data_IF_451846985613
#
_entry.id   IF_451846985613
#
_cell.length_a   1.000
_cell.length_b   1.000
_cell.length_c   1.000
_cell.angle_alpha   90.00
_cell.angle_beta   90.00
_cell.angle_gamma   90.00
#
_symmetry.space_group_name_H-M   'P 1'
#
loop_
_entity.id
_entity.type
_entity.pdbx_description
1 polymer ?
#
# COMPACT_ATOMS: atom_id res chain seq x y z
N UNK A 1 5.36 6.81 -24.77
CA UNK A 1 4.60 8.19 -24.12
C UNK A 1 4.32 9.26 -25.03
N UNK A 2 3.69 10.39 -24.84
CA UNK A 2 2.73 10.93 -25.86
C UNK A 2 1.69 11.03 -25.40
N UNK A 3 1.42 10.58 -24.49
CA UNK A 3 0.14 10.87 -23.64
C UNK A 3 -0.26 12.17 -23.15
N UNK A 4 -1.72 12.96 -22.66
CA UNK A 4 -1.90 13.61 -21.61
C UNK A 4 -2.02 13.45 -20.51
N UNK A 5 -1.30 14.11 -19.61
CA UNK A 5 -0.91 13.28 -18.09
C UNK A 5 -2.71 13.58 -17.63
N UNK A 6 -3.48 13.94 -18.08
CA UNK A 6 -4.63 13.97 -17.14
C UNK A 6 -5.25 13.34 -17.74
N UNK A 7 -5.54 12.36 -19.15
CA UNK A 7 -5.75 11.68 -19.91
C UNK A 7 -5.23 10.33 -20.69
N UNK A 8 -5.02 9.72 -19.59
CA UNK A 8 -3.75 8.41 -20.64
C UNK A 8 -4.78 7.03 -20.77
N UNK A 9 -4.57 6.70 -21.60
CA UNK A 9 -4.70 5.31 -21.79
C UNK A 9 -3.35 4.05 -22.44
N UNK A 10 -3.83 2.81 -21.51
CA UNK A 10 -2.67 1.47 -22.61
C UNK A 10 -3.58 0.50 -21.90
N UNK A 11 -3.87 -0.28 -23.38
CA UNK A 11 -4.62 -1.20 -23.56
C UNK A 11 -6.51 -0.86 -23.23
N UNK A 12 -6.65 -1.91 -22.14
CA UNK A 12 -8.34 -1.62 -21.50
C UNK A 12 -8.42 -0.81 -20.78
N UNK A 13 -7.05 -0.47 -19.86
CA UNK A 13 -7.29 0.53 -19.01
C UNK A 13 -6.83 2.35 -18.89
N UNK A 14 -8.36 3.23 -18.69
CA UNK A 14 -8.10 4.34 -18.89
C UNK A 14 -8.19 5.28 -17.73
N UNK A 15 -7.11 6.30 -17.52
CA UNK A 15 -7.34 6.90 -16.09
C UNK A 15 -7.51 8.60 -16.66
N UNK A 16 -8.52 9.20 -16.00
CA UNK A 16 -8.46 10.59 -16.28
C UNK A 16 -8.67 11.43 -15.16
N UNK A 17 -7.91 12.48 -15.13
CA UNK A 17 -8.31 13.44 -13.59
C UNK A 17 -9.13 14.57 -14.35
N UNK A 18 -10.49 14.07 -13.54
CA UNK A 18 -11.67 15.16 -14.00
C UNK A 18 -11.01 16.58 -13.23
N UNK A 19 -10.96 16.13 -12.01
CA UNK A 19 -10.56 17.57 -11.20
C UNK A 19 -9.27 17.29 -10.43
N UNK A 20 -7.86 18.38 -10.88
CA UNK A 20 -6.57 17.92 -9.98
C UNK A 20 -7.05 18.06 -8.22
N UNK A 21 -6.39 16.58 -7.94
CA UNK A 21 -6.70 16.18 -6.39
C UNK A 21 -7.40 15.78 -5.69
N UNK A 22 -8.62 15.79 -6.81
CA UNK A 22 -10.00 15.57 -6.13
C UNK A 22 -11.09 14.68 -6.58
N UNK A 23 -10.72 14.51 -8.44
CA UNK A 23 -11.27 13.53 -8.49
C UNK A 23 -10.74 12.94 -9.61
N UNK A 24 -10.56 12.14 -10.04
CA UNK A 24 -10.42 10.77 -10.70
C UNK A 24 -11.70 9.50 -11.65
N UNK A 25 -11.15 9.56 -12.88
CA UNK A 25 -12.11 8.53 -13.24
C UNK A 25 -11.23 7.44 -13.85
N UNK A 26 -11.73 6.47 -13.68
CA UNK A 26 -11.03 5.17 -14.09
C UNK A 26 -11.82 4.18 -14.95
N UNK A 27 -11.57 3.82 -16.41
CA UNK A 27 -12.63 3.04 -16.86
C UNK A 27 -11.39 1.58 -17.54
N UNK A 28 -11.88 0.51 -17.05
CA UNK A 28 -11.37 -0.66 -17.71
C UNK A 28 -12.60 -1.27 -18.76
N UNK A 29 -11.80 -1.88 -19.64
CA UNK A 29 -13.11 -2.52 -20.86
C UNK A 29 -12.15 -3.38 -21.36
N UNK A 30 -12.09 -4.99 -20.70
CA UNK A 30 -11.04 -6.09 -20.89
C UNK A 30 -12.58 -7.29 -21.93
N UNK A 31 -13.01 -6.87 -22.79
CA UNK A 31 -13.43 -8.17 -23.73
C UNK A 31 -13.25 -9.53 -23.68
N UNK A 32 -12.32 -9.72 -23.88
CA UNK A 32 -10.83 -10.28 -23.39
C UNK A 32 -11.36 -11.69 -22.26
N UNK A 33 -11.47 -10.79 -21.10
CA UNK A 33 -11.41 -11.08 -20.04
C UNK A 33 -12.84 -11.01 -18.98
N UNK A 34 -13.55 -10.63 -19.74
CA UNK A 34 -15.06 -10.52 -19.57
C UNK A 34 -15.29 -9.50 -17.99
N UNK A 35 -14.07 -8.57 -18.10
CA UNK A 35 -13.98 -7.47 -17.09
C UNK A 35 -14.33 -5.95 -17.20
N UNK A 36 -15.16 -5.38 -17.02
CA UNK A 36 -15.37 -4.01 -17.14
C UNK A 36 -15.62 -3.17 -15.60
N UNK A 37 -15.13 -2.23 -16.11
CA UNK A 37 -15.13 -1.23 -14.87
C UNK A 37 -15.09 0.28 -15.15
N UNK A 38 -16.11 1.16 -14.25
CA UNK A 38 -16.73 2.78 -14.69
C UNK A 38 -16.55 3.05 -13.46
N UNK A 39 -15.44 3.73 -13.17
CA UNK A 39 -14.75 4.22 -11.48
C UNK A 39 -14.76 5.60 -11.53
N UNK A 40 -15.25 6.31 -10.71
CA UNK A 40 -14.80 7.35 -10.27
C UNK A 40 -14.41 7.47 -8.58
N UNK A 41 -13.48 7.85 -8.11
CA UNK A 41 -12.33 8.29 -7.18
C UNK A 41 -13.10 9.59 -6.47
N UNK A 42 -13.42 9.98 -5.88
CA UNK A 42 -13.50 11.19 -4.92
C UNK A 42 -12.81 11.45 -3.61
N UNK A 43 -11.93 12.57 -3.86
CA UNK A 43 -11.05 12.67 -2.32
C UNK A 43 -12.06 13.04 -1.35
N UNK A 44 -11.95 12.50 0.11
CA UNK A 44 -12.38 12.78 1.08
C UNK A 44 -11.84 14.37 1.70
N UNK A 45 -10.64 13.89 1.71
CA UNK A 45 -9.42 14.87 2.11
C UNK A 45 -8.98 15.63 1.39
N UNK A 46 -7.95 16.35 2.16
CA UNK A 46 -7.02 17.32 1.15
C UNK A 46 -5.98 15.98 0.88
N UNK A 47 -4.96 15.67 -0.22
CA UNK A 47 -3.75 14.90 0.55
C UNK A 47 -2.69 15.14 0.57
N UNK A 48 -2.16 14.04 1.14
CA UNK A 48 -1.21 14.13 2.53
C UNK A 48 0.10 14.05 1.69
N UNK A 49 1.00 14.43 1.61
CA UNK A 49 2.52 14.62 1.37
C UNK A 49 3.25 13.73 2.79
N UNK A 50 3.75 12.54 2.25
CA UNK A 50 4.62 11.73 3.07
C UNK A 50 6.22 12.04 2.95
N UNK A 51 7.08 12.61 4.30
CA UNK A 51 8.28 12.73 4.56
C UNK A 51 8.92 11.85 3.46
N UNK A 52 10.12 12.38 3.20
CA UNK A 52 11.20 12.27 1.64
C UNK A 52 11.68 10.65 1.95
N UNK A 53 11.67 9.55 1.20
CA UNK A 53 12.20 8.75 2.25
C UNK A 53 13.49 8.61 1.06
N UNK A 54 14.82 8.39 1.56
CA UNK A 54 16.12 7.96 1.19
C UNK A 54 17.13 6.98 1.54
N UNK A 55 17.34 5.97 0.27
CA UNK A 55 18.11 4.92 1.16
C UNK A 55 19.65 4.62 -0.04
N UNK A 56 20.23 4.10 0.45
CA UNK A 56 21.53 4.25 0.13
C UNK A 56 22.21 2.55 -0.02
N UNK A 57 23.06 1.85 -0.90
CA UNK A 57 23.35 1.13 -0.79
C UNK A 57 25.18 1.57 -0.80
N UNK A 58 25.77 1.69 0.16
CA UNK A 58 27.15 2.23 -0.34
C UNK A 58 27.07 3.98 -0.71
N UNK A 59 27.33 4.38 -1.86
CA UNK A 59 27.19 5.64 -2.36
C UNK A 59 26.25 5.77 -3.29
N UNK A 60 25.79 4.69 -3.74
CA UNK A 60 24.42 4.62 -4.22
C UNK A 60 23.14 4.66 -3.57
N UNK A 61 22.74 5.53 -4.34
CA UNK A 61 21.17 5.85 -4.26
C UNK A 61 20.29 4.83 -4.41
N UNK A 62 19.76 4.06 -3.98
CA UNK A 62 18.71 2.85 -4.38
C UNK A 62 17.33 3.80 -4.41
N UNK A 63 17.24 4.55 -3.46
CA UNK A 63 15.39 5.26 -3.63
C UNK A 63 15.81 6.59 -2.84
N UNK A 64 14.80 7.43 -3.55
CA UNK A 64 14.99 8.79 -3.13
C UNK A 64 14.03 9.42 -3.44
N UNK A 65 12.72 9.47 -2.98
CA UNK A 65 11.42 9.21 -3.31
C UNK A 65 10.08 10.25 -2.05
N UNK A 66 9.73 11.18 -2.73
CA UNK A 66 8.51 11.53 -1.97
C UNK A 66 7.39 10.49 -2.58
N UNK A 67 6.23 10.16 -1.84
CA UNK A 67 5.12 10.01 -1.94
C UNK A 67 4.13 11.24 -1.15
N UNK A 68 2.71 10.89 -2.36
CA UNK A 68 1.37 11.80 -1.95
C UNK A 68 0.24 10.98 -1.42
N UNK A 69 0.10 10.41 -0.69
CA UNK A 69 -1.23 9.94 -0.25
C UNK A 69 -2.76 10.38 -0.05
N UNK A 70 -4.05 9.69 -0.77
CA UNK A 70 -4.93 10.54 -0.22
C UNK A 70 -5.96 9.49 -0.18
N UNK A 71 -6.76 9.58 0.86
CA UNK A 71 -8.08 8.77 1.05
C UNK A 71 -9.03 10.06 0.37
N UNK A 72 -10.60 8.86 0.10
CA UNK A 72 -11.47 8.73 -0.90
C UNK A 72 -12.27 7.89 -0.88
N UNK A 73 -13.48 8.31 -1.64
CA UNK A 73 -14.64 7.51 -1.77
C UNK A 73 -14.82 6.61 -3.29
N UNK A 74 -15.24 5.47 -3.58
CA UNK A 74 -15.88 5.30 -5.11
C UNK A 74 -16.90 5.28 -5.19
N UNK A 75 -17.45 5.18 -6.68
CA UNK A 75 -18.55 5.29 -7.00
C UNK A 75 -18.46 5.10 -8.44
N UNK A 76 -19.36 4.11 -8.89
CA UNK A 76 -19.71 3.88 -10.35
C UNK A 76 -20.19 2.07 -10.34
N UNK A 77 -19.31 1.16 -11.18
CA UNK A 77 -19.61 -0.20 -11.03
C UNK A 77 -18.41 -1.12 -11.72
N UNK A 78 -18.50 -2.39 -11.23
CA UNK A 78 -17.94 -3.24 -12.04
C UNK A 78 -18.72 -4.36 -12.59
N UNK A 79 -18.10 -4.76 -13.45
CA UNK A 79 -18.59 -6.49 -14.06
C UNK A 79 -17.87 -7.26 -14.23
N UNK A 80 -17.72 -8.37 -13.74
CA UNK A 80 -17.09 -9.79 -13.65
C UNK A 80 -17.83 -10.91 -14.50
N UNK A 81 -17.67 -11.27 -15.55
CA UNK A 81 -18.62 -12.32 -16.19
C UNK A 81 -20.27 -12.32 -15.96
N UNK A 82 -20.75 -12.37 -15.13
CA UNK A 82 -22.21 -12.59 -15.10
C UNK A 82 -22.56 -11.70 -14.01
N UNK A 83 -21.69 -11.49 -13.25
CA UNK A 83 -21.73 -10.73 -11.85
C UNK A 83 -21.77 -9.15 -12.06
N UNK A 84 -22.73 -8.10 -11.66
CA UNK A 84 -22.60 -7.28 -11.45
C UNK A 84 -22.17 -6.08 -10.40
N UNK A 85 -21.24 -5.52 -9.78
CA UNK A 85 -21.31 -4.68 -8.38
C UNK A 85 -21.41 -3.55 -8.91
N UNK A 86 -21.93 -3.04 -8.03
CA UNK A 86 -22.37 -1.33 -7.80
C UNK A 86 -22.13 -1.06 -6.72
N UNK A 87 -21.21 0.08 -6.95
CA UNK A 87 -20.19 0.68 -6.20
C UNK A 87 -20.87 2.19 -5.48
N UNK A 88 -20.94 2.39 -4.43
CA UNK A 88 -21.49 3.39 -3.91
C UNK A 88 -20.58 4.21 -2.95
N UNK A 89 -20.40 5.45 -3.04
CA UNK A 89 -19.45 6.59 -2.59
C UNK A 89 -19.48 6.25 -0.84
N UNK A 90 -20.54 5.72 -0.46
CA UNK A 90 -21.11 5.66 1.11
C UNK A 90 -20.29 4.38 2.00
N UNK A 91 -20.57 3.31 0.75
CA UNK A 91 -20.21 1.74 1.31
C UNK A 91 -18.38 1.64 0.83
N UNK A 92 -17.93 1.85 -0.21
CA UNK A 92 -17.11 1.94 -0.72
C UNK A 92 -15.96 2.86 -0.49
N UNK A 93 -15.17 2.63 0.43
CA UNK A 93 -13.76 3.40 0.13
C UNK A 93 -12.76 3.19 0.28
N UNK A 94 -11.43 4.16 0.12
CA UNK A 94 -10.17 3.79 -0.75
C UNK A 94 -9.41 4.51 -0.33
N UNK A 95 -8.16 4.37 -0.97
CA UNK A 95 -6.68 5.32 -1.01
C UNK A 95 -6.15 5.12 -2.23
N UNK A 96 -5.37 6.45 -2.67
CA UNK A 96 -4.60 6.18 -3.63
C UNK A 96 -2.82 6.75 -3.18
N UNK A 97 -2.14 6.77 -3.89
CA UNK A 97 -1.01 6.87 -3.13
C UNK A 97 -0.22 7.33 -4.70
N UNK A 98 0.51 8.11 -4.85
CA UNK A 98 1.64 8.42 -6.32
C UNK A 98 3.06 8.99 -5.53
N UNK A 99 3.67 8.34 -5.87
CA UNK A 99 5.49 8.49 -5.91
C UNK A 99 6.16 8.84 -6.78
N UNK A 100 6.99 10.01 -6.46
CA UNK A 100 7.83 10.50 -7.74
C UNK A 100 9.51 10.58 -6.98
N UNK A 101 10.60 10.29 -7.75
CA UNK A 101 11.68 10.51 -7.51
C UNK A 101 12.55 9.16 -8.17
N UNK A 102 13.79 8.71 -7.59
CA UNK A 102 14.15 7.79 -7.40
C UNK A 102 14.19 6.31 -6.78
N UNK A 103 12.97 5.12 -7.72
CA UNK A 103 12.93 4.02 -7.52
C UNK A 103 13.47 2.82 -7.86
N UNK A 104 13.40 1.91 -7.23
CA UNK A 104 14.12 0.38 -7.91
C UNK A 104 13.25 -0.58 -8.35
N UNK A 105 12.74 0.51 -9.82
CA UNK A 105 12.05 -0.46 -11.01
C UNK A 105 12.51 -0.34 -12.04
N UNK A 106 12.04 -1.12 -13.11
CA UNK A 106 12.91 -1.84 -14.36
C UNK A 106 13.26 -2.96 -14.22
N UNK A 107 14.37 -3.14 -14.96
CA UNK A 107 15.43 -4.28 -14.60
C UNK A 107 16.27 -3.73 -14.43
N UNK A 108 17.29 -5.21 -14.00
CA UNK A 108 17.98 -5.05 -12.65
C UNK A 108 19.45 -4.04 -13.52
N UNK A 109 19.99 -3.34 -12.56
CA UNK A 109 21.37 -2.77 -13.42
C UNK A 109 22.28 -3.95 -13.47
N UNK A 110 23.19 -3.71 -15.20
CA UNK A 110 23.99 -4.14 -15.06
C UNK A 110 25.58 -4.08 -14.20
N UNK A 111 25.19 -3.66 -13.46
CA UNK A 111 26.18 -3.55 -12.51
C UNK A 111 25.86 -3.65 -10.98
N UNK A 112 25.49 -4.75 -10.66
CA UNK A 112 24.92 -5.02 -9.32
C UNK A 112 26.13 -4.50 -8.84
N UNK A 113 25.78 -3.91 -7.45
CA UNK A 113 26.75 -4.41 -6.32
C UNK A 113 26.34 -5.72 -5.45
N UNK A 114 27.47 -6.22 -5.23
CA UNK A 114 27.01 -7.45 -4.17
C UNK A 114 26.77 -6.83 -2.91
N UNK A 115 25.35 -8.05 -2.12
CA UNK A 115 25.09 -7.56 -1.03
C UNK A 115 25.96 -7.86 -0.13
N UNK A 116 26.00 -6.54 0.75
CA UNK A 116 27.18 -6.55 2.17
C UNK A 116 26.76 -7.56 2.76
N UNK A 117 25.37 -8.15 3.17
CA UNK A 117 24.80 -8.43 4.34
C UNK A 117 23.60 -9.55 3.54
N UNK A 118 22.83 -10.19 4.62
CA UNK A 118 21.34 -10.78 3.48
C UNK A 118 20.30 -9.63 3.76
N UNK A 119 19.55 -9.42 1.89
CA UNK A 119 18.59 -8.12 2.20
C UNK A 119 17.67 -8.18 3.21
N UNK A 120 17.44 -7.25 3.68
CA UNK A 120 16.74 -7.05 4.45
C UNK A 120 15.70 -5.57 4.18
N UNK A 121 14.71 -5.56 4.13
CA UNK A 121 13.31 -4.60 4.15
C UNK A 121 11.89 -5.02 4.88
N UNK A 122 11.86 -4.18 5.80
CA UNK A 122 10.84 -4.06 6.67
C UNK A 122 9.53 -2.87 6.17
N UNK A 123 8.78 -3.46 5.58
CA UNK A 123 8.17 -2.05 5.15
C UNK A 123 6.58 -2.80 5.40
N UNK A 124 6.02 -1.28 6.52
CA UNK A 124 4.38 -1.26 6.73
C UNK A 124 3.63 -0.16 6.60
N UNK A 125 3.06 -0.22 5.89
CA UNK A 125 2.27 1.06 5.46
C UNK A 125 0.30 0.63 5.39
N UNK A 126 -0.51 1.91 6.12
CA UNK A 126 -1.35 1.39 6.58
C UNK A 126 -2.28 2.37 6.73
N UNK A 127 -2.81 2.88 5.43
CA UNK A 127 -3.97 3.76 5.52
C UNK A 127 -5.17 3.36 5.49
N UNK A 128 -6.10 3.80 6.16
CA UNK A 128 -7.62 4.17 6.99
C UNK A 128 -8.41 4.75 7.03
N UNK A 129 -9.91 4.37 6.13
CA UNK A 129 -10.98 5.24 6.54
C UNK A 129 -11.61 5.12 7.57
N UNK A 130 -12.27 5.88 8.00
CA UNK A 130 -13.07 6.15 9.23
C UNK A 130 -14.32 6.95 9.08
N UNK A 131 -15.66 6.78 9.28
CA UNK A 131 -16.86 7.52 9.10
C UNK A 131 -16.23 9.13 8.71
N UNK A 132 -15.53 9.76 9.98
CA UNK A 132 -15.38 11.39 10.54
C UNK A 132 -14.29 12.06 10.03
N UNK A 133 -13.16 10.63 9.98
CA UNK A 133 -11.60 10.83 9.67
C UNK A 133 -10.93 9.84 8.62
N UNK A 134 -9.49 10.04 8.32
CA UNK A 134 -8.65 9.00 8.03
C UNK A 134 -7.25 8.92 8.91
N UNK A 135 -7.09 7.87 9.11
CA UNK A 135 -5.40 7.39 9.51
C UNK A 135 -4.40 7.18 8.29
N UNK A 136 -3.24 7.64 8.23
CA UNK A 136 -2.40 6.93 7.68
C UNK A 136 -0.56 6.68 8.66
N UNK A 137 -0.17 5.75 8.77
CA UNK A 137 0.83 5.53 8.90
C UNK A 137 1.67 4.30 8.27
N UNK A 138 3.19 4.52 8.60
CA UNK A 138 3.95 3.17 8.19
C UNK A 138 5.41 3.54 9.37
N UNK A 139 6.01 2.29 8.64
CA UNK A 139 7.53 2.12 9.06
C UNK A 139 8.11 1.49 8.13
N UNK A 140 9.51 1.30 8.72
CA UNK A 140 10.48 1.31 7.35
C UNK A 140 11.83 0.55 9.16
N UNK A 141 12.10 -0.51 9.18
CA UNK A 141 12.87 -0.70 10.45
C UNK A 141 13.95 -1.33 9.70
N UNK A 142 14.91 -1.35 10.19
CA UNK A 142 16.16 -2.23 10.55
C UNK A 142 16.29 -2.99 10.53
N UNK A 143 17.25 -4.22 11.00
CA UNK A 143 17.05 -5.66 11.11
C UNK A 143 17.47 -5.38 12.74
N UNK A 144 17.53 -4.67 13.26
CA UNK A 144 17.05 -5.00 14.90
C UNK A 144 15.76 -4.11 15.35
N UNK A 145 15.13 -4.10 14.37
CA UNK A 145 13.77 -3.41 14.71
C UNK A 145 13.58 -1.52 14.99
N UNK A 146 14.99 -0.91 14.61
CA UNK A 146 14.85 0.54 14.93
C UNK A 146 13.90 0.61 13.77
N UNK A 147 13.22 1.99 13.41
CA UNK A 147 12.92 2.55 12.63
C UNK A 147 13.69 3.59 12.01
N UNK A 148 13.84 3.53 10.82
CA UNK A 148 14.77 4.36 10.04
C UNK A 148 13.87 4.99 9.33
N UNK A 149 12.56 5.21 8.83
CA UNK A 149 11.84 5.65 8.60
C UNK A 149 10.36 5.28 9.21
N UNK A 150 9.26 6.48 9.47
CA UNK A 150 8.56 5.94 10.02
C UNK A 150 7.58 7.64 10.00
N UNK A 151 5.70 7.35 9.83
CA UNK A 151 5.22 8.24 10.00
C UNK A 151 3.84 8.27 10.99
N UNK A 152 3.31 8.95 11.16
CA UNK A 152 1.83 8.88 11.52
C UNK A 152 1.29 10.00 11.33
N UNK A 153 -0.28 9.91 10.60
CA UNK A 153 -1.29 11.36 10.35
C UNK A 153 -2.89 10.53 10.83
N UNK A 154 -3.09 11.24 11.54
CA UNK A 154 -5.04 11.38 11.35
C UNK A 154 -5.55 12.81 11.12
N UNK A 155 -6.34 12.51 10.43
CA UNK A 155 -6.81 13.75 9.15
C UNK A 155 -8.23 13.87 9.78
N UNK A 156 -8.56 14.78 10.05
CA UNK A 156 -9.99 15.31 10.08
C UNK A 156 -10.54 16.34 9.32
N UNK A 157 -12.05 16.55 8.99
CA UNK A 157 -12.18 17.44 8.23
C UNK A 157 -11.47 19.02 8.32
N UNK A 158 -11.21 19.85 9.62
CA UNK A 158 -10.61 20.42 9.51
C UNK A 158 -9.28 20.68 10.04
N UNK A 159 -8.27 19.48 10.43
CA UNK A 159 -7.31 18.89 11.10
C UNK A 159 -6.48 18.37 10.52
N UNK A 160 -5.40 18.45 10.92
CA UNK A 160 -4.45 17.51 10.54
C UNK A 160 -3.74 16.77 12.11
N UNK A 161 -3.94 15.84 12.47
CA UNK A 161 -2.51 15.87 13.66
C UNK A 161 -1.29 14.70 13.24
N UNK A 162 -0.20 15.24 13.17
CA UNK A 162 0.94 14.54 12.90
C UNK A 162 1.34 14.15 14.52
N UNK A 163 1.32 13.03 14.46
CA UNK A 163 1.72 12.26 16.05
C UNK A 163 2.99 11.77 16.03
N UNK A 164 3.64 11.49 17.20
CA UNK A 164 5.04 11.14 17.30
C UNK A 164 4.69 9.57 18.21
N UNK A 165 6.13 9.13 18.98
CA UNK A 165 6.10 7.95 19.53
C UNK A 165 5.21 6.68 19.08
N UNK A 166 5.40 6.50 17.93
CA UNK A 166 4.69 5.61 16.89
C UNK A 166 5.57 3.84 17.62
N UNK A 167 4.56 3.41 17.93
CA UNK A 167 4.92 2.13 18.23
C UNK A 167 3.90 1.14 17.55
N UNK A 168 4.91 -0.13 17.69
CA UNK A 168 4.15 -1.47 17.02
C UNK A 168 4.35 -2.56 17.87
N UNK A 169 3.05 -3.50 18.26
CA UNK A 169 2.83 -4.89 18.18
C UNK A 169 2.57 -5.27 16.96
N UNK A 170 3.35 -7.11 16.77
CA UNK A 170 3.10 -7.39 15.75
C UNK A 170 2.44 -8.81 15.79
N UNK A 171 1.48 -9.75 15.76
CA UNK A 171 1.37 -10.81 15.59
C UNK A 171 1.65 -11.30 14.53
N UNK A 172 2.32 -12.45 13.89
CA UNK A 172 2.24 -13.22 12.89
C UNK A 172 1.53 -14.58 12.53
N UNK A 173 0.91 -15.11 11.48
CA UNK A 173 0.44 -16.24 11.22
C UNK A 173 1.70 -17.28 11.69
N UNK A 174 2.26 -18.30 12.29
CA UNK A 174 2.93 -19.17 12.86
C UNK A 174 3.20 -19.77 11.30
N UNK A 175 4.99 -19.80 11.26
CA UNK A 175 5.74 -20.38 10.53
C UNK A 175 5.58 -19.65 8.93
N UNK A 176 4.99 -17.98 8.97
CA UNK A 176 4.82 -17.47 8.27
C UNK A 176 5.08 -15.69 8.67
N UNK A 177 5.58 -15.22 7.61
CA UNK A 177 5.77 -13.65 7.84
C UNK A 177 4.08 -12.52 7.79
N UNK A 178 3.09 -13.37 7.57
CA UNK A 178 1.49 -12.83 7.26
C UNK A 178 1.38 -12.80 8.31
N UNK A 179 0.96 -10.98 8.79
CA UNK A 179 0.07 -10.71 10.00
C UNK A 179 -0.88 -11.12 10.29
N UNK A 180 -1.21 -11.73 11.07
CA UNK A 180 -2.60 -11.84 11.70
C UNK A 180 -3.53 -10.58 12.85
N UNK A 181 -2.02 -10.39 13.84
CA UNK A 181 -2.84 -8.91 14.30
C UNK A 181 -2.05 -7.59 14.21
N UNK A 182 -2.15 -6.28 13.89
CA UNK A 182 -1.44 -5.49 14.21
C UNK A 182 -1.73 -4.40 15.42
N UNK A 183 -0.80 -3.89 16.71
CA UNK A 183 -1.24 -2.69 16.71
C UNK A 183 -0.23 -1.70 16.92
N UNK A 184 -0.77 -0.46 16.95
CA UNK A 184 0.06 0.54 17.01
C UNK A 184 -0.85 1.27 17.87
N UNK A 185 0.32 2.69 18.75
CA UNK A 185 0.29 3.25 19.43
C UNK A 185 1.09 4.82 18.93
N UNK A 186 0.54 5.83 19.42
CA UNK A 186 1.25 7.17 19.01
C UNK A 186 0.97 7.96 20.25
N UNK A 187 1.31 9.44 19.78
CA UNK A 187 1.31 10.09 20.94
C UNK A 187 0.53 11.71 20.16
N UNK A 188 -0.10 12.40 20.18
CA UNK A 188 -0.40 13.64 19.96
C UNK A 188 0.08 14.80 20.48
N UNK A 189 0.35 16.11 19.36
CA UNK A 189 1.24 16.98 20.00
C UNK A 189 0.81 17.80 22.08
N UNK A 190 -0.59 17.16 22.04
CA UNK A 190 -1.16 17.70 23.60
C UNK A 190 -0.44 16.52 24.62
N UNK A 191 -0.17 15.65 24.21
CA UNK A 191 0.42 13.88 24.94
C UNK A 191 -0.72 13.20 24.86
N UNK A 192 -1.87 13.23 24.60
CA UNK A 192 -2.66 12.25 24.52
C UNK A 192 -2.09 11.09 23.82
N UNK A 193 -2.68 9.84 24.36
CA UNK A 193 -2.55 8.81 23.54
C UNK A 193 -2.96 8.07 22.31
N UNK A 194 -3.34 7.72 21.59
CA UNK A 194 -3.72 7.37 20.41
C UNK A 194 -3.88 5.49 20.28
N UNK A 195 -4.41 5.09 19.76
CA UNK A 195 -3.97 3.35 19.39
C UNK A 195 -5.20 3.18 18.61
N UNK A 196 -4.31 1.99 17.36
CA UNK A 196 -4.74 1.19 16.57
C UNK A 196 -5.05 -0.42 16.44
N UNK A 197 -6.05 -1.52 15.89
CA UNK A 197 -6.11 -2.31 16.19
C UNK A 197 -6.30 -2.69 14.73
N UNK A 198 -5.60 -3.87 13.95
CA UNK A 198 -6.02 -3.82 12.61
C UNK A 198 -6.04 -5.43 12.49
N UNK A 199 -7.03 -6.08 12.17
CA UNK A 199 -7.43 -7.20 11.78
C UNK A 199 -7.60 -7.36 10.28
N UNK A 200 -6.60 -8.20 9.93
CA UNK A 200 -6.20 -8.49 8.38
C UNK A 200 -7.52 -9.77 8.19
N UNK A 201 -8.23 -9.54 6.73
CA UNK A 201 -9.55 -9.88 6.53
C UNK A 201 -8.91 -10.74 5.18
N UNK A 202 -8.75 -9.91 4.19
CA UNK A 202 -8.25 -10.61 2.93
C UNK A 202 -6.76 -9.98 2.15
N UNK A 203 -6.01 -10.73 1.39
CA UNK A 203 -4.75 -10.40 0.95
C UNK A 203 -4.81 -9.87 -0.70
N UNK A 204 -4.35 -9.01 -0.68
CA UNK A 204 -4.22 -8.36 -2.04
C UNK A 204 -2.87 -8.73 -2.55
N UNK A 205 -1.92 -9.43 -3.54
CA UNK A 205 -0.98 -9.64 -3.68
C UNK A 205 -0.39 -8.55 -4.59
N UNK A 206 0.41 -7.80 -4.61
CA UNK A 206 1.01 -6.15 -5.29
C UNK A 206 1.73 -6.98 -6.52
N UNK A 207 2.17 -8.46 -6.63
CA UNK A 207 2.61 -9.43 -8.16
C UNK A 207 1.58 -8.52 -8.59
N UNK A 208 0.47 -8.29 -8.59
CA UNK A 208 -0.51 -8.28 -9.98
C UNK A 208 -0.28 -6.64 -10.56
N UNK A 209 0.13 -5.93 -9.58
CA UNK A 209 0.54 -4.49 -10.37
C UNK A 209 2.28 -4.35 -10.60
N UNK A 210 2.66 -5.55 -10.52
CA UNK A 210 4.12 -5.64 -10.82
C UNK A 210 5.09 -5.74 -10.04
N UNK A 211 4.49 -5.61 -8.76
CA UNK A 211 5.65 -5.88 -7.98
C UNK A 211 6.19 -7.36 -7.90
N UNK A 212 7.69 -8.28 -7.93
CA UNK A 212 8.03 -8.89 -8.24
C UNK A 212 7.72 -9.64 -9.14
N UNK A 213 6.38 -9.54 -10.00
CA UNK A 213 6.12 -10.28 -11.07
C UNK A 213 6.99 -10.80 -11.71
N UNK A 214 7.30 -12.18 -12.40
CA UNK A 214 8.28 -12.77 -12.84
C UNK A 214 8.62 -12.40 -14.78
N UNK A 215 7.17 -12.01 -15.00
CA UNK A 215 7.35 -11.20 -16.61
C UNK A 215 6.99 -9.82 -16.91
N UNK A 216 6.03 -10.00 -16.36
CA UNK A 216 5.49 -8.59 -15.97
C UNK A 216 6.01 -7.30 -14.55
N UNK A 217 7.25 -7.21 -14.36
CA UNK A 217 8.12 -6.68 -13.40
C UNK A 217 7.82 -5.08 -13.30
N UNK A 218 7.27 -4.68 -12.34
CA UNK A 218 7.03 -3.27 -12.42
C UNK A 218 8.18 -2.27 -13.02
N UNK A 219 8.02 -1.27 -13.92
CA UNK A 219 8.68 -0.59 -15.01
C UNK A 219 9.41 -1.74 -16.26
N UNK A 220 8.77 -2.37 -16.18
CA UNK A 220 9.52 -3.31 -17.59
C UNK A 220 8.62 -3.10 -18.78
N UNK A 221 9.27 -2.67 -19.82
CA UNK A 221 8.58 -2.02 -21.05
C UNK A 221 8.20 -3.97 -21.60
N UNK A 222 6.81 -3.70 -22.13
CA UNK A 222 6.20 -4.69 -22.92
C UNK A 222 5.81 -4.48 -23.57
N UNK A 223 5.99 -3.01 -24.67
CA UNK A 223 5.60 -2.40 -25.58
C UNK A 223 4.48 -1.76 -25.85
N UNK A 224 4.60 -0.81 -27.16
CA UNK A 224 3.63 0.02 -27.16
C UNK A 224 1.76 -0.92 -26.68
N UNK A 225 1.34 0.16 -26.06
CA UNK A 225 -0.59 -0.13 -25.70
C UNK A 225 -1.13 -1.83 -25.16
N UNK A 226 0.50 -2.19 -24.49
CA UNK A 226 0.12 -3.50 -23.99
C UNK A 226 -0.54 -3.58 -22.38
N UNK A 227 -1.52 -4.83 -22.07
CA UNK A 227 -1.93 -5.12 -20.76
C UNK A 227 -2.12 -6.50 -20.35
N UNK A 228 -2.24 -6.75 -19.27
CA UNK A 228 -1.93 -8.31 -19.22
C UNK A 228 -3.48 -8.35 -17.89
N UNK A 229 -3.52 -9.63 -17.36
CA UNK A 229 -4.11 -10.08 -16.84
C UNK A 229 -3.63 -10.87 -15.66
N UNK A 230 -3.72 -10.94 -14.52
CA UNK A 230 -4.04 -12.01 -13.36
C UNK A 230 -4.91 -12.64 -12.36
N UNK A 231 -5.26 -13.72 -11.84
CA UNK A 231 -6.33 -14.07 -11.46
C UNK A 231 -5.49 -15.26 -10.00
N UNK A 232 -5.72 -15.05 -9.18
CA UNK A 232 -5.26 -15.40 -7.61
C UNK A 232 -6.63 -16.06 -7.40
N UNK A 233 -6.38 -17.54 -6.66
CA UNK A 233 -7.14 -17.91 -5.54
C UNK A 233 -6.83 -17.20 -4.19
N UNK A 234 -7.74 -16.44 -3.66
CA UNK A 234 -7.28 -16.43 -2.23
C UNK A 234 -7.71 -17.26 -0.97
N UNK A 235 -8.38 -18.36 -1.59
CA UNK A 235 -7.57 -19.23 0.01
C UNK A 235 -6.66 -20.42 -0.16
N UNK A 236 -5.84 -19.65 -0.84
CA UNK A 236 -4.53 -20.32 -1.00
C UNK A 236 -3.32 -19.17 -0.72
N UNK A 237 -2.51 -19.32 -0.02
CA UNK A 237 -1.77 -18.38 0.71
C UNK A 237 -0.37 -19.11 0.82
N UNK A 238 0.60 -18.55 -0.92
CA UNK A 238 1.74 -18.76 -1.29
C UNK A 238 2.81 -17.84 -0.62
N UNK A 239 3.68 -18.34 -0.39
CA UNK A 239 4.97 -17.22 0.51
C UNK A 239 6.42 -17.55 -0.33
N UNK A 240 6.04 -17.32 -2.30
CA UNK A 240 7.20 -17.65 -2.90
C UNK A 240 7.29 -15.92 -3.11
N UNK A 241 8.93 -15.30 -3.52
CA UNK A 241 8.65 -14.35 -3.92
C UNK A 241 7.97 -13.26 -4.23
N UNK A 242 7.24 -13.64 -5.61
CA UNK A 242 5.75 -12.74 -6.18
C UNK A 242 4.90 -12.28 -5.10
N UNK A 243 4.23 -13.38 -4.25
CA UNK A 243 3.59 -13.49 -3.44
C UNK A 243 3.89 -12.61 -1.72
N UNK A 244 5.20 -12.11 -2.11
CA UNK A 244 5.77 -11.70 -0.38
C UNK A 244 5.01 -10.61 -0.33
N UNK A 245 5.29 -9.84 -0.86
CA UNK A 245 4.48 -8.25 -0.92
C UNK A 245 3.09 -7.77 -1.16
N UNK A 246 2.26 -7.72 -0.18
CA UNK A 246 0.69 -8.32 0.23
C UNK A 246 0.55 -6.53 0.35
N UNK A 247 -0.83 -6.38 -0.03
CA UNK A 247 -1.90 -5.77 0.80
C UNK A 247 -2.90 -6.10 1.52
N UNK A 248 -3.22 -6.48 2.96
CA UNK A 248 -3.92 -6.98 3.19
C UNK A 248 -5.31 -5.53 4.38
N UNK A 249 -6.59 -6.26 3.37
CA UNK A 249 -7.45 -5.16 3.78
C UNK A 249 -7.86 -5.94 5.26
N UNK A 250 -8.07 -5.09 6.02
CA UNK A 250 -7.88 -4.98 6.84
C UNK A 250 -9.10 -4.34 7.62
N UNK A 251 -10.10 -4.41 8.84
CA UNK A 251 -11.19 -4.07 9.68
C UNK A 251 -9.43 -3.23 10.84
N UNK A 252 -10.17 -1.64 10.81
CA UNK A 252 -8.96 -1.07 11.98
C UNK A 252 -10.48 -0.43 13.10
N UNK A 253 -9.73 -0.60 14.04
CA UNK A 253 -10.18 0.29 15.43
C UNK A 253 -9.55 0.97 15.95
N UNK A 254 -9.55 2.29 15.80
CA UNK A 254 -8.97 3.55 16.04
C UNK A 254 -9.83 3.73 17.55
N UNK A 255 -8.50 4.12 18.64
CA UNK A 255 -8.97 4.64 20.08
C UNK A 255 -8.55 6.13 20.15
N UNK A 256 -9.33 6.73 19.76
CA UNK A 256 -8.53 8.53 20.06
C UNK A 256 -9.73 9.10 21.02
N UNK A 257 -9.33 10.16 21.59
CA UNK A 257 -9.92 11.07 22.59
C UNK A 257 -11.06 10.17 23.58
N UNK A 258 -10.86 9.25 24.07
CA UNK A 258 -11.24 8.35 25.00
C UNK A 258 -12.81 7.70 23.54
N UNK A 259 -13.06 7.75 22.35
CA UNK A 259 -13.69 7.50 21.33
C UNK A 259 -13.19 5.85 20.87
N UNK A 260 -14.17 5.33 20.66
CA UNK A 260 -13.79 3.68 19.71
C UNK A 260 -14.54 4.14 18.27
N UNK A 261 -13.50 4.27 17.20
CA UNK A 261 -14.10 3.89 16.16
C UNK A 261 -13.74 3.11 15.08
N UNK A 262 -14.74 2.31 14.47
CA UNK A 262 -14.22 1.31 13.33
C UNK A 262 -14.34 1.62 11.82
N UNK A 263 -13.30 1.51 11.12
CA UNK A 263 -13.05 1.46 9.89
C UNK A 263 -12.32 0.83 9.19
N UNK A 264 -12.41 0.73 7.65
CA UNK A 264 -11.58 -0.18 6.63
C UNK A 264 -10.29 0.28 6.20
N UNK A 265 -9.38 -0.32 5.94
CA UNK A 265 -8.08 0.07 5.21
C UNK A 265 -7.53 -0.76 4.76
N UNK A 266 -6.03 -0.69 4.62
CA UNK A 266 -4.96 -1.77 3.88
C UNK A 266 -3.98 -1.88 5.17
N UNK A 267 -3.56 -2.95 5.12
CA UNK A 267 -2.00 -3.07 5.74
C UNK A 267 -1.26 -3.95 4.42
N UNK A 268 -0.28 -2.58 4.32
CA UNK A 268 0.61 -3.52 3.39
C UNK A 268 2.29 -3.99 4.07
N UNK A 269 2.68 -5.13 3.56
CA UNK A 269 3.40 -5.93 4.35
C UNK A 269 4.35 -6.31 3.27
N UNK A 270 5.82 -5.77 3.69
CA UNK A 270 6.92 -6.58 2.35
C UNK A 270 8.21 -6.71 3.62
N UNK A 271 8.15 -8.11 3.82
CA UNK A 271 8.77 -8.89 5.17
C UNK A 271 9.69 -9.02 4.64
N UNK A 272 11.44 -8.54 4.55
CA UNK A 272 12.28 -9.41 3.59
C UNK A 272 13.17 -9.53 4.55
N UNK A 273 13.96 -10.86 5.07
CA UNK A 273 15.41 -10.44 5.31
C UNK A 273 15.14 -10.27 7.35
N UNK A 274 16.42 -10.45 8.00
CA UNK A 274 16.21 -10.82 9.52
C UNK A 274 15.62 -9.49 10.26
N UNK A 275 14.65 -9.10 10.93
CA UNK A 275 14.15 -8.64 12.13
C UNK A 275 14.36 -9.50 13.69
N UNK A 276 14.96 -8.62 14.25
CA UNK A 276 15.19 -9.58 15.54
C UNK A 276 14.02 -9.19 16.66
N UNK A 277 13.14 -8.24 16.30
CA UNK A 277 11.85 -8.18 17.16
C UNK A 277 10.49 -9.38 16.81
N UNK A 278 10.61 -9.69 15.70
CA UNK A 278 9.95 -10.74 14.71
C UNK A 278 10.55 -11.81 14.86
N UNK A 279 11.37 -12.08 14.99
CA UNK A 279 12.65 -13.45 15.42
C UNK A 279 12.89 -13.86 14.14
N UNK A 280 12.97 -12.93 12.80
CA UNK A 280 13.01 -13.35 11.81
C UNK A 280 14.91 -13.50 11.69
N UNK A 281 15.29 -14.48 11.35
CA UNK A 281 17.11 -14.62 11.07
C UNK A 281 17.34 -14.93 9.61
N UNK A 282 16.74 -15.06 8.69
CA UNK A 282 17.37 -15.70 7.77
C UNK A 282 16.00 -14.76 6.27
N UNK A 283 16.58 -14.76 5.50
CA UNK A 283 16.02 -14.67 4.08
C UNK A 283 14.10 -14.34 4.16
N UNK A 284 13.37 -15.49 4.50
CA UNK A 284 12.58 -15.75 4.23
C UNK A 284 11.81 -16.92 4.99
N UNK A 285 12.23 -16.74 6.17
CA UNK A 285 12.04 -17.94 7.68
C UNK A 285 10.55 -17.38 7.93
N UNK A 286 9.57 -17.97 8.57
CA UNK A 286 8.72 -17.60 8.82
C UNK A 286 8.53 -17.70 10.69
N UNK A 287 7.49 -17.07 11.77
CA UNK A 287 7.45 -17.24 12.88
C UNK A 287 7.47 -18.41 13.27
N UNK A 288 7.76 -18.04 14.60
CA UNK A 288 7.99 -19.32 15.35
C UNK A 288 6.87 -19.75 16.06
#
# INVERSE_FOLDING_TARGET
MNQERLDTKVGSLKVQVIEPLKELRIDVIDPDKDVNADLTFVGRFEPMQEPRMVMKNGPRTTMDSTRMTQHGSWNGSISFKDKEIKVSKNEYKGSRDRSWGIRPVGLPDSQLLPPLQIPQFYWLWAPANFEDSTSHLYFVDDSLGNPTHSHCVIQHEEEVDVLSDLRKEITYKKGSRRISEAKFSAKKSNGSEVSWILEPKYHIYMCGLGYMHPEWGHGHFKGENQSTYDSYDLNEDPHDPPFLHIQAICKFTLNEDNKTKEGLGVLEELLIGPHSPSGFEELLDGSK
#
